data_IF_046526233827
#
_entry.id   IF_046526233827
#
_cell.length_a   1.000
_cell.length_b   1.000
_cell.length_c   1.000
_cell.angle_alpha   90.00
_cell.angle_beta   90.00
_cell.angle_gamma   90.00
#
_symmetry.space_group_name_H-M   'P 1'
#
loop_
_entity.id
_entity.type
_entity.pdbx_description
1 polymer ?
#
# COMPACT_ATOMS: atom_id res chain seq x y z
N UNK A 1 15.82 6.05 15.00
CA UNK A 1 15.44 4.58 15.06
C UNK A 1 16.49 4.21 14.71
N UNK A 2 17.11 3.38 15.00
CA UNK A 2 18.37 2.57 14.60
C UNK A 2 18.11 2.73 13.18
N UNK A 3 19.01 3.42 12.54
CA UNK A 3 18.92 3.47 11.32
C UNK A 3 19.50 1.69 10.76
N UNK A 4 18.64 1.65 10.29
CA UNK A 4 19.77 0.59 9.40
C UNK A 4 20.20 1.90 8.56
N UNK A 5 21.38 1.22 8.59
CA UNK A 5 22.60 1.55 8.14
C UNK A 5 22.25 2.40 7.32
N UNK A 6 21.64 2.04 5.90
CA UNK A 6 21.08 2.91 5.20
C UNK A 6 19.70 1.00 4.66
N UNK A 7 18.82 1.80 3.76
CA UNK A 7 17.91 1.21 3.46
C UNK A 7 18.25 -0.10 2.30
N UNK A 8 19.47 0.90 1.39
CA UNK A 8 20.16 -0.10 0.54
C UNK A 8 20.12 -1.33 0.87
N UNK A 9 21.14 -1.15 1.83
CA UNK A 9 22.06 -2.11 2.23
C UNK A 9 21.52 -3.00 2.51
N UNK A 10 20.74 -2.66 3.56
CA UNK A 10 19.47 -3.71 4.22
C UNK A 10 18.64 -4.47 2.71
N UNK A 11 18.27 -3.65 2.34
CA UNK A 11 17.55 -4.71 1.19
C UNK A 11 18.86 -5.64 -0.11
N UNK A 12 19.95 -5.08 0.34
CA UNK A 12 20.66 -6.22 -0.12
C UNK A 12 20.59 -7.14 0.58
N UNK A 13 20.96 -6.99 1.69
CA UNK A 13 20.98 -8.25 2.56
C UNK A 13 20.16 -8.93 2.08
N UNK A 14 18.79 -8.79 2.07
CA UNK A 14 17.37 -9.72 2.05
C UNK A 14 17.21 -10.02 0.88
N UNK A 15 16.15 -10.98 0.27
CA UNK A 15 15.30 -11.76 -0.09
C UNK A 15 14.02 -11.26 0.05
N UNK A 16 13.44 -10.36 0.17
CA UNK A 16 11.88 -10.12 0.13
C UNK A 16 11.06 -11.33 -0.47
N UNK A 17 11.45 -12.69 0.03
CA UNK A 17 10.54 -14.05 -0.46
C UNK A 17 9.33 -13.96 0.28
N UNK A 18 9.26 -13.58 1.65
CA UNK A 18 7.90 -13.92 2.89
C UNK A 18 7.16 -12.44 2.73
N UNK A 19 6.46 -12.77 3.40
CA UNK A 19 5.40 -11.78 3.96
C UNK A 19 6.19 -11.47 5.26
N UNK A 20 6.43 -11.91 6.04
CA UNK A 20 7.30 -11.64 7.32
C UNK A 20 8.25 -10.64 6.80
N UNK A 21 9.31 -10.77 6.19
CA UNK A 21 10.40 -10.06 5.30
C UNK A 21 9.60 -8.72 4.99
N UNK A 22 9.45 -8.83 4.50
CA UNK A 22 8.55 -7.88 3.37
C UNK A 22 7.85 -6.81 4.34
N UNK A 23 6.97 -7.80 5.05
CA UNK A 23 6.31 -6.35 6.31
C UNK A 23 7.61 -5.94 7.21
N UNK A 24 8.45 -6.15 7.19
CA UNK A 24 9.62 -6.13 8.07
C UNK A 24 10.10 -4.93 7.59
N UNK A 25 10.32 -4.47 6.18
CA UNK A 25 11.35 -3.57 5.67
C UNK A 25 10.93 -2.52 6.42
N UNK A 26 11.98 -1.84 6.41
CA UNK A 26 11.87 -0.82 7.38
C UNK A 26 11.77 0.92 6.14
N UNK A 27 10.82 1.39 6.37
CA UNK A 27 10.71 2.53 5.38
C UNK A 27 11.65 3.84 6.11
N UNK A 28 12.25 4.67 4.82
CA UNK A 28 12.96 5.67 5.59
C UNK A 28 12.11 6.71 5.80
N UNK A 29 12.48 7.59 6.18
CA UNK A 29 11.65 8.97 6.55
C UNK A 29 11.32 9.37 5.23
N UNK A 30 12.34 9.19 4.06
CA UNK A 30 11.85 10.42 2.78
C UNK A 30 10.56 9.51 2.26
N UNK A 31 10.75 8.34 2.49
CA UNK A 31 9.75 7.27 1.41
C UNK A 31 8.36 7.46 2.52
N UNK A 32 8.10 7.47 3.25
CA UNK A 32 7.37 7.72 4.46
C UNK A 32 6.74 9.16 4.00
N UNK A 33 7.12 10.43 4.01
CA UNK A 33 6.72 11.63 3.36
C UNK A 33 5.88 11.48 2.33
N UNK A 34 6.16 10.50 1.17
CA UNK A 34 5.53 10.38 -0.15
C UNK A 34 4.85 9.55 -0.33
N UNK A 35 4.20 9.27 0.87
CA UNK A 35 2.86 8.05 1.24
C UNK A 35 2.20 8.67 2.26
N UNK A 36 0.95 8.73 1.88
CA UNK A 36 -0.11 9.25 2.36
C UNK A 36 -1.21 8.24 2.92
N UNK A 37 -2.10 8.28 3.91
CA UNK A 37 -2.89 7.23 3.98
C UNK A 37 -4.29 7.72 4.32
N UNK A 38 -4.96 7.15 4.21
CA UNK A 38 -6.89 6.81 4.14
C UNK A 38 -7.71 6.60 5.27
N UNK A 39 -8.07 7.17 5.93
CA UNK A 39 -8.68 6.77 7.26
C UNK A 39 -9.85 5.65 6.92
N UNK A 40 -10.48 5.04 7.89
CA UNK A 40 -11.46 3.31 7.64
C UNK A 40 -12.71 5.31 7.36
N UNK A 41 -12.30 5.85 8.08
CA UNK A 41 -13.77 6.74 8.04
C UNK A 41 -14.17 7.30 6.52
N UNK A 42 -12.78 7.54 5.84
CA UNK A 42 -12.80 8.65 4.53
C UNK A 42 -13.25 8.00 3.49
N UNK A 43 -12.68 6.44 3.65
CA UNK A 43 -12.87 5.13 2.43
C UNK A 43 -14.36 4.39 2.43
N UNK A 44 -14.70 4.30 4.11
CA UNK A 44 -15.79 3.36 4.42
C UNK A 44 -15.45 2.13 4.74
N UNK A 45 -14.12 1.83 4.14
CA UNK A 45 -13.61 0.66 4.49
C UNK A 45 -13.09 0.47 5.74
N UNK A 46 -12.80 -1.25 6.53
CA UNK A 46 -12.87 -1.50 7.48
C UNK A 46 -10.81 -1.79 7.94
N UNK A 47 -10.05 -1.23 6.56
CA UNK A 47 -8.67 -0.95 6.77
C UNK A 47 -8.19 -0.07 6.17
N UNK A 48 -7.29 0.73 7.23
CA UNK A 48 -6.57 1.78 6.50
C UNK A 48 -5.69 1.54 5.35
N UNK A 49 -5.80 2.57 4.15
CA UNK A 49 -5.39 2.74 3.12
C UNK A 49 -4.06 3.25 2.79
N UNK A 50 -2.83 3.17 2.40
CA UNK A 50 -2.05 4.06 2.15
C UNK A 50 -1.80 3.84 0.36
N UNK A 51 -1.80 5.32 0.18
CA UNK A 51 -1.55 5.66 -1.46
C UNK A 51 0.41 6.18 -1.39
N UNK A 52 0.53 5.96 -2.72
CA UNK A 52 1.90 6.65 -3.07
C UNK A 52 1.92 6.71 -4.54
N UNK A 53 2.60 7.33 -4.94
CA UNK A 53 2.78 7.79 -6.49
C UNK A 53 4.24 6.90 -7.10
N UNK A 54 3.86 7.12 -8.01
CA UNK A 54 5.00 6.25 -9.10
C UNK A 54 5.93 6.35 -8.69
N UNK A 55 6.73 7.87 -8.41
CA UNK A 55 8.10 8.20 -7.91
C UNK A 55 8.53 7.66 -6.16
N UNK A 56 7.49 7.28 -5.49
CA UNK A 56 8.03 6.59 -4.41
C UNK A 56 9.19 5.09 -4.18
N UNK A 57 8.84 4.54 -6.10
CA UNK A 57 9.00 3.03 -6.24
C UNK A 57 10.87 3.03 -6.04
N UNK A 58 11.17 3.14 -5.31
CA UNK A 58 12.51 3.02 -5.09
C UNK A 58 13.36 1.68 -6.12
N UNK A 59 13.14 0.68 -6.34
CA UNK A 59 13.23 -0.21 -6.97
C UNK A 59 13.33 -0.40 -8.64
N UNK A 60 11.97 0.60 -8.92
CA UNK A 60 11.47 0.19 -10.07
C UNK A 60 10.90 -1.07 -10.65
N UNK A 61 11.21 -2.32 -9.48
CA UNK A 61 11.06 -3.30 -9.96
C UNK A 61 9.37 -3.61 -10.46
N UNK A 62 8.27 -3.09 -10.38
CA UNK A 62 7.48 -3.52 -10.42
C UNK A 62 6.56 -1.71 -10.66
N UNK A 63 6.68 -2.35 -12.05
CA UNK A 63 5.79 -0.60 -12.28
C UNK A 63 4.39 -0.64 -12.94
N UNK A 64 3.02 -1.69 -11.96
CA UNK A 64 2.04 -1.90 -11.85
C UNK A 64 1.54 -1.00 -10.63
N UNK A 65 0.56 0.11 -10.99
CA UNK A 65 -0.03 0.97 -10.29
C UNK A 65 -0.29 0.16 -9.10
N UNK A 66 -0.34 0.68 -7.62
CA UNK A 66 -0.79 -0.31 -6.27
C UNK A 66 -1.20 0.57 -5.35
N UNK A 67 -1.80 0.37 -4.45
CA UNK A 67 -1.86 0.80 -3.12
C UNK A 67 -1.61 -0.06 -2.25
N UNK A 68 -0.91 0.42 -0.86
CA UNK A 68 -1.17 -0.78 0.19
C UNK A 68 -2.83 -0.71 1.24
N UNK A 69 -2.90 -1.54 1.72
CA UNK A 69 -3.87 -1.75 2.77
C UNK A 69 -3.47 -2.18 4.04
N UNK A 70 -3.11 -1.85 5.24
CA UNK A 70 -2.86 -2.04 6.75
C UNK A 70 -3.49 -3.53 6.93
N UNK A 71 -2.75 -4.70 7.40
CA UNK A 71 -3.50 -5.91 7.63
C UNK A 71 -3.97 -6.23 9.30
N UNK A 72 -5.00 -5.02 9.11
CA UNK A 72 -5.58 -5.34 10.63
C UNK A 72 -7.08 -4.43 10.42
N UNK A 73 -7.52 -4.62 10.97
CA UNK A 73 -8.55 -3.24 11.11
C UNK A 73 -8.53 -2.28 12.02
N UNK A 74 -7.24 -1.85 12.73
CA UNK A 74 -7.46 -0.97 13.73
C UNK A 74 -7.16 0.46 13.42
N UNK A 75 -7.95 1.17 13.69
CA UNK A 75 -8.02 2.73 13.34
C UNK A 75 -6.57 3.62 13.35
N UNK A 76 -5.62 2.90 13.99
CA UNK A 76 -4.73 4.08 14.13
C UNK A 76 -3.60 3.12 13.12
N UNK A 77 -2.51 4.21 12.44
CA UNK A 77 -2.01 4.05 11.58
C UNK A 77 -0.78 3.47 11.74
N UNK A 78 -0.37 2.35 11.25
CA UNK A 78 0.73 1.43 11.49
C UNK A 78 1.30 1.40 10.10
N UNK A 79 2.96 1.49 10.12
CA UNK A 79 3.48 1.36 9.16
C UNK A 79 4.20 -0.23 8.68
N UNK A 80 4.02 -1.15 9.51
CA UNK A 80 4.41 -2.23 9.08
C UNK A 80 3.55 -3.14 8.58
N UNK A 81 3.42 -4.58 7.97
CA UNK A 81 2.40 -5.03 7.72
C UNK A 81 1.53 -4.37 6.75
N UNK A 82 1.80 -4.05 6.27
CA UNK A 82 1.47 -2.93 4.84
C UNK A 82 1.09 -4.20 3.68
N UNK A 83 0.09 -4.08 3.07
CA UNK A 83 -0.05 -5.51 2.07
C UNK A 83 -0.32 -4.75 0.77
N UNK A 84 0.38 -5.05 -0.25
CA UNK A 84 0.43 -4.31 -1.26
C UNK A 84 -1.11 -4.73 -2.52
N UNK A 85 -1.85 -4.32 -3.43
CA UNK A 85 -2.88 -4.42 -4.30
C UNK A 85 -2.87 -3.58 -5.28
N UNK A 86 -3.22 -4.13 -6.37
CA UNK A 86 -3.05 -3.43 -7.89
C UNK A 86 -4.47 -2.73 -8.13
N UNK A 87 -3.58 -1.61 -8.68
CA UNK A 87 -5.11 -1.12 -9.14
C UNK A 87 -5.42 -1.52 -10.64
N UNK A 88 -6.07 -1.83 -10.41
CA UNK A 88 -6.97 -2.34 -12.04
C UNK A 88 -8.37 -3.15 -11.64
N UNK A 89 -8.87 -3.36 -12.77
CA UNK A 89 -10.35 -3.14 -13.02
C UNK A 89 -10.37 -4.63 -12.60
N UNK A 90 -9.43 -5.38 -11.71
CA UNK A 90 -9.07 -6.82 -11.06
C UNK A 90 -8.43 -6.85 -10.04
N UNK A 91 -8.74 -6.27 -9.00
CA UNK A 91 -7.16 -5.80 -8.27
C UNK A 91 -6.67 -7.21 -7.45
N UNK A 92 -5.68 -6.98 -7.54
CA UNK A 92 -4.78 -8.49 -6.91
C UNK A 92 -4.05 -8.42 -5.91
N UNK A 93 -3.74 -9.23 -5.16
CA UNK A 93 -2.63 -8.66 -3.91
C UNK A 93 -1.57 -9.05 -4.53
N UNK A 94 -0.38 -8.22 -4.09
CA UNK A 94 0.97 -8.37 -5.19
C UNK A 94 1.65 -9.19 -4.04
N UNK A 95 1.31 -10.29 -4.03
CA UNK A 95 2.43 -10.91 -2.95
C UNK A 95 2.47 -12.54 -3.45
N UNK A 96 3.44 -13.92 -2.95
CA UNK A 96 3.56 -15.12 -3.12
C UNK A 96 2.47 -15.68 -2.55
N UNK A 97 2.21 -16.76 -3.62
CA UNK A 97 1.11 -17.40 -3.20
C UNK A 97 1.77 -18.21 -1.69
N UNK A 98 2.55 -18.51 -1.71
CA UNK A 98 3.53 -18.31 0.18
C UNK A 98 2.95 -17.91 0.96
N UNK A 99 2.87 -16.60 0.77
CA UNK A 99 2.66 -15.51 1.74
C UNK A 99 0.80 -15.28 1.71
N UNK A 100 0.18 -15.64 1.35
CA UNK A 100 -1.13 -15.10 1.02
C UNK A 100 -1.92 -15.17 2.32
N UNK A 101 -1.66 -16.65 3.11
CA UNK A 101 -1.93 -17.18 4.14
C UNK A 101 -1.79 -16.67 5.20
N UNK A 102 -0.81 -15.54 5.15
CA UNK A 102 -0.85 -14.54 6.51
C UNK A 102 -1.35 -13.39 6.55
N UNK A 103 -2.29 -13.01 5.54
CA UNK A 103 -3.17 -12.05 5.75
C UNK A 103 -3.88 -12.54 6.75
N UNK A 104 -4.21 -10.96 7.67
CA UNK A 104 -5.11 -11.35 8.78
C UNK A 104 -6.56 -10.76 8.40
N UNK A 105 -6.49 -10.24 7.67
CA UNK A 105 -8.13 -9.45 7.40
C UNK A 105 -9.27 -10.62 6.92
N UNK A 106 -10.11 -10.62 6.48
CA UNK A 106 -11.03 -11.54 6.30
C UNK A 106 -11.28 -11.78 4.79
N UNK A 107 -11.53 -12.17 4.06
CA UNK A 107 -11.96 -12.32 2.55
C UNK A 107 -12.78 -11.04 2.35
N UNK A 108 -14.09 -11.20 2.94
CA UNK A 108 -15.19 -10.28 2.96
C UNK A 108 -14.56 -8.73 2.77
N UNK A 109 -13.42 -8.59 3.58
CA UNK A 109 -12.62 -7.65 3.80
C UNK A 109 -12.05 -6.89 2.47
N UNK A 110 -11.26 -7.79 2.25
CA UNK A 110 -10.48 -7.80 1.09
C UNK A 110 -11.12 -7.55 0.28
N UNK A 111 -12.39 -8.08 -0.10
CA UNK A 111 -13.82 -7.39 -1.26
C UNK A 111 -13.86 -6.45 -1.04
N UNK A 112 -13.80 -6.04 -0.15
CA UNK A 112 -14.69 -4.40 0.06
C UNK A 112 -13.48 -3.46 -0.64
N UNK A 113 -12.04 -4.18 -0.17
CA UNK A 113 -10.80 -3.10 -0.90
C UNK A 113 -10.73 -3.04 -2.63
N UNK A 114 -11.58 -4.16 -2.85
CA UNK A 114 -11.27 -4.25 -3.95
C UNK A 114 -12.12 -3.38 -4.72
N UNK A 115 -13.59 -3.62 -4.20
CA UNK A 115 -14.45 -2.60 -5.21
C UNK A 115 -14.22 -0.99 -4.44
N UNK A 116 -13.78 -1.22 -3.88
CA UNK A 116 -13.40 0.59 -3.31
C UNK A 116 -12.36 0.86 -4.33
N UNK A 117 -11.35 0.34 -5.03
CA UNK A 117 -10.14 0.39 -6.09
C UNK A 117 -10.98 0.72 -6.91
N UNK A 118 -11.66 -0.72 -7.71
CA UNK A 118 -12.50 -0.30 -8.42
C UNK A 118 -13.52 0.82 -8.94
N UNK A 119 -13.81 1.29 -7.85
CA UNK A 119 -14.91 2.37 -7.85
C UNK A 119 -13.65 3.87 -8.06
N UNK A 120 -12.96 3.86 -7.66
CA UNK A 120 -11.68 5.20 -7.55
C UNK A 120 -10.55 4.59 -8.06
N UNK A 121 -10.87 3.79 -9.39
CA UNK A 121 -9.67 3.60 -10.30
C UNK A 121 -9.03 4.46 -10.88
N UNK A 122 -9.90 5.62 -11.63
CA UNK A 122 -8.73 6.63 -12.39
C UNK A 122 -8.59 7.51 -11.48
N UNK A 123 -9.11 7.89 -10.86
CA UNK A 123 -8.51 8.83 -9.59
C UNK A 123 -7.04 8.33 -9.14
N UNK A 124 -7.27 6.95 -8.36
CA UNK A 124 -5.79 6.43 -8.06
C UNK A 124 -4.80 6.44 -8.80
N UNK A 125 -4.88 6.06 -9.99
CA UNK A 125 -3.85 5.85 -11.39
C UNK A 125 -3.75 7.30 -11.49
N UNK A 126 -4.66 8.96 -11.49
CA UNK A 126 -4.12 9.71 -11.89
C UNK A 126 -3.01 10.47 -10.62
N UNK A 127 -3.34 9.62 -9.39
CA UNK A 127 -2.76 9.99 -8.22
C UNK A 127 -0.92 9.64 -8.69
N UNK A 128 -1.29 7.97 -9.11
CA UNK A 128 0.08 7.22 -9.03
C UNK A 128 0.74 7.84 -10.28
N UNK A 129 0.25 8.52 -11.26
CA UNK A 129 1.30 8.65 -12.21
C UNK A 129 1.41 10.42 -11.74
N UNK A 130 1.27 10.81 -10.76
CA UNK A 130 1.11 12.28 -10.47
C UNK A 130 0.21 13.38 -11.36
N UNK A 131 -0.56 12.86 -11.70
CA UNK A 131 -1.45 14.04 -12.37
C UNK A 131 -2.36 14.87 -11.91
N UNK A 132 -2.50 14.05 -10.44
CA UNK A 132 -3.30 15.39 -9.55
C UNK A 132 -2.69 15.12 -7.95
N UNK A 133 -2.38 16.15 -7.39
CA UNK A 133 -1.97 16.41 -5.97
C UNK A 133 -2.83 15.02 -5.02
N UNK A 134 -2.24 15.14 -3.74
CA UNK A 134 -2.46 14.58 -2.50
C UNK A 134 -4.40 14.91 -1.66
N UNK A 135 -4.23 16.43 -1.99
CA UNK A 135 -5.24 17.20 -1.56
C UNK A 135 -6.32 16.99 -2.77
N UNK A 136 -6.17 16.97 -4.29
CA UNK A 136 -7.06 16.95 -4.87
C UNK A 136 -7.62 15.22 -5.05
N UNK A 137 -6.95 14.43 -4.76
CA UNK A 137 -7.07 12.84 -4.51
C UNK A 137 -8.03 13.35 -3.36
N UNK A 138 -7.79 13.42 -2.11
CA UNK A 138 -8.97 13.51 -1.15
C UNK A 138 -10.07 13.64 -1.32
N UNK A 139 -10.19 14.90 -2.16
CA UNK A 139 -11.36 15.55 -2.50
C UNK A 139 -11.76 14.67 -3.65
N UNK A 140 -11.68 13.66 -4.51
CA UNK A 140 -12.26 13.11 -5.59
C UNK A 140 -13.03 11.40 -4.93
N UNK A 141 -11.66 11.15 -3.77
CA UNK A 141 -12.03 9.77 -3.78
C UNK A 141 -13.39 9.44 -2.99
N UNK A 142 -14.27 8.45 -3.83
CA UNK A 142 -15.38 8.05 -3.33
C UNK A 142 -15.84 6.77 -2.05
N UNK A 143 -16.47 6.96 -1.37
CA UNK A 143 -16.79 5.87 -0.26
C UNK A 143 -16.89 4.36 -0.84
#
# INVERSE_FOLDING_TARGET
MKKIKNFSEFIEDQSYETIDELLQTVYTDEMLLEMANISQHATGLDVIIWVQTNNTQSTGKHNLPRIKFQNNTETRVQIHELIPISISDNPKILLNNNDLNKIKISQAQINGVKQWIVKNKEILIDYWEENITTDELFQKLKK
#
